data_IF_418553572148
#
_entry.id   IF_418553572148
#
_cell.length_a   1.000
_cell.length_b   1.000
_cell.length_c   1.000
_cell.angle_alpha   90.00
_cell.angle_beta   90.00
_cell.angle_gamma   90.00
#
_symmetry.space_group_name_H-M   'P 1'
#
loop_
_entity.id
_entity.type
_entity.pdbx_description
1 polymer ?
#
# COMPACT_ATOMS: atom_id res chain seq x y z
N UNK A 1 -23.75 3.04 26.47
CA UNK A 1 -23.29 1.23 26.15
C UNK A 1 -22.20 1.54 24.55
N UNK A 2 -20.74 2.44 24.67
CA UNK A 2 -19.87 2.04 23.54
C UNK A 2 -19.65 0.88 23.61
N UNK A 3 -19.83 -0.51 22.27
CA UNK A 3 -19.27 -1.06 22.38
C UNK A 3 -17.88 -1.50 22.15
N UNK A 4 -16.68 -2.25 22.43
CA UNK A 4 -15.44 -2.30 22.42
C UNK A 4 -14.93 -2.67 21.24
N UNK A 5 -14.20 -2.03 20.66
CA UNK A 5 -14.05 -2.45 19.44
C UNK A 5 -13.06 -3.81 19.21
N UNK A 6 -13.77 -4.41 18.23
CA UNK A 6 -12.41 -5.85 18.10
C UNK A 6 -11.23 -5.54 17.73
N UNK A 7 -10.46 -6.78 17.91
CA UNK A 7 -9.13 -6.76 17.93
C UNK A 7 -9.05 -6.40 15.80
N UNK A 8 -9.90 -7.39 15.15
CA UNK A 8 -9.31 -6.56 13.75
C UNK A 8 -10.33 -5.39 13.17
N UNK A 9 -10.95 -4.72 14.46
CA UNK A 9 -11.70 -3.26 13.74
C UNK A 9 -10.28 -2.27 14.21
N UNK A 10 -9.58 -2.36 15.57
CA UNK A 10 -8.94 -1.86 15.65
C UNK A 10 -7.60 -1.58 14.61
N UNK A 11 -7.12 -3.02 14.34
CA UNK A 11 -6.26 -3.08 13.21
C UNK A 11 -6.59 -2.19 12.12
N UNK A 12 -7.67 -2.35 11.21
CA UNK A 12 -8.65 -0.93 10.45
C UNK A 12 -8.48 -0.03 10.48
N UNK A 13 -8.74 -0.02 12.07
CA UNK A 13 -8.77 1.87 12.24
C UNK A 13 -7.27 2.25 12.07
N UNK A 14 -6.39 1.39 12.35
CA UNK A 14 -4.98 1.95 12.32
C UNK A 14 -4.01 1.95 11.19
N UNK A 15 -5.11 0.94 10.22
CA UNK A 15 -4.73 1.38 8.66
C UNK A 15 -5.29 2.51 7.91
N UNK A 16 -6.35 2.85 8.13
CA UNK A 16 -7.24 3.35 7.61
C UNK A 16 -6.64 5.08 7.97
N UNK A 17 -6.06 5.10 9.23
CA UNK A 17 -5.89 6.55 9.51
C UNK A 17 -4.33 6.94 9.06
N UNK A 18 -3.82 5.91 8.30
CA UNK A 18 -2.31 6.43 7.15
C UNK A 18 -2.87 6.32 5.86
N UNK A 19 -4.03 6.27 5.38
CA UNK A 19 -4.42 6.48 3.96
C UNK A 19 -4.19 7.88 3.94
N UNK A 20 -3.95 7.83 2.93
CA UNK A 20 -3.96 9.50 1.71
C UNK A 20 -5.54 9.69 1.41
N UNK A 21 -5.84 10.86 1.57
CA UNK A 21 -6.99 11.64 1.07
C UNK A 21 -7.50 10.89 -0.29
N UNK A 22 -6.74 11.05 -0.92
CA UNK A 22 -7.14 10.68 -2.12
C UNK A 22 -5.76 9.67 -3.27
N UNK A 23 -6.23 8.64 -4.19
CA UNK A 23 -5.03 7.88 -4.45
C UNK A 23 -4.19 9.11 -5.62
N UNK A 24 -4.58 9.67 -6.08
CA UNK A 24 -3.57 10.59 -6.62
C UNK A 24 -2.36 11.19 -5.89
N UNK A 25 -2.61 11.26 -4.72
CA UNK A 25 -1.66 12.13 -3.47
C UNK A 25 -0.33 11.21 -4.00
N UNK A 26 -0.57 9.83 -3.91
CA UNK A 26 0.74 8.45 -4.07
C UNK A 26 1.46 9.24 -5.08
N UNK A 27 2.57 9.92 -5.01
CA UNK A 27 3.32 11.00 -6.22
C UNK A 27 5.01 10.10 -5.75
N UNK A 28 4.72 8.89 -5.30
CA UNK A 28 6.21 8.09 -5.34
C UNK A 28 6.67 7.55 -6.66
N UNK A 29 8.31 7.27 -6.83
CA UNK A 29 8.74 7.05 -8.01
C UNK A 29 8.37 6.08 -9.06
N UNK A 30 8.32 6.06 -9.99
CA UNK A 30 7.49 4.95 -11.08
C UNK A 30 8.56 3.92 -11.34
N UNK A 31 10.11 4.11 -11.49
CA UNK A 31 11.25 3.49 -12.10
C UNK A 31 12.36 3.87 -11.31
N UNK A 32 13.38 3.33 -11.65
CA UNK A 32 15.20 3.78 -10.78
C UNK A 32 14.87 2.92 -9.07
N UNK A 33 15.96 3.35 -8.69
CA UNK A 33 16.25 2.53 -7.41
C UNK A 33 15.64 3.65 -6.39
N UNK A 34 14.57 3.08 -5.50
CA UNK A 34 14.15 3.37 -3.79
C UNK A 34 14.91 2.88 -2.79
N UNK A 35 15.56 4.15 -1.95
CA UNK A 35 15.89 3.56 -0.65
C UNK A 35 14.91 3.69 0.53
N UNK A 36 14.35 2.64 1.08
CA UNK A 36 13.29 2.34 2.03
C UNK A 36 14.34 2.81 3.38
N UNK A 37 13.69 3.27 4.53
CA UNK A 37 14.49 3.42 5.63
C UNK A 37 14.37 2.48 6.75
N UNK A 38 15.09 2.40 7.32
CA UNK A 38 15.00 1.34 8.71
C UNK A 38 13.68 0.73 9.19
N UNK A 39 12.29 2.01 9.28
CA UNK A 39 11.37 1.88 9.90
C UNK A 39 10.40 1.14 8.53
N UNK A 40 10.85 0.64 7.54
CA UNK A 40 10.15 0.30 6.76
C UNK A 40 10.86 -0.80 6.60
N UNK A 41 12.07 -1.09 5.81
CA UNK A 41 12.80 -2.44 5.79
C UNK A 41 14.16 -2.48 6.81
N UNK A 42 13.67 -3.40 7.69
CA UNK A 42 14.87 -3.95 8.83
C UNK A 42 15.99 -4.21 8.55
N UNK A 43 17.02 -3.87 8.90
CA UNK A 43 18.47 -4.37 8.74
C UNK A 43 19.71 -5.46 7.63
N UNK A 44 17.91 -5.45 6.35
CA UNK A 44 18.18 -6.27 5.10
C UNK A 44 18.55 -5.48 4.04
N UNK A 45 17.87 -5.73 3.08
CA UNK A 45 17.45 -5.22 1.51
C UNK A 45 16.69 -3.95 1.68
N UNK A 46 17.08 -2.92 1.76
CA UNK A 46 16.61 -1.68 1.70
C UNK A 46 16.48 -0.86 0.49
N UNK A 47 17.46 -1.15 -0.55
CA UNK A 47 17.48 -0.73 -2.00
C UNK A 47 16.81 -1.66 -2.95
N UNK A 48 15.69 -1.22 -3.56
CA UNK A 48 14.80 -1.58 -4.31
C UNK A 48 15.20 -1.11 -5.73
N UNK A 49 14.70 -1.56 -6.80
CA UNK A 49 15.13 -1.46 -8.43
C UNK A 49 13.43 -1.65 -8.75
N UNK A 50 12.79 -0.72 -8.81
CA UNK A 50 11.52 -0.34 -9.80
C UNK A 50 11.32 -1.11 -10.97
N UNK A 51 12.39 -1.15 -11.84
CA UNK A 51 12.47 -1.29 -13.31
C UNK A 51 12.27 -2.74 -12.85
N UNK A 52 12.81 -3.81 -11.72
CA UNK A 52 12.70 -5.01 -11.62
C UNK A 52 11.35 -5.34 -11.07
N UNK A 53 10.55 -6.35 -11.93
CA UNK A 53 9.14 -6.01 -11.04
C UNK A 53 8.69 -6.98 -9.72
N UNK A 54 9.68 -7.78 -9.53
CA UNK A 54 9.54 -9.16 -8.33
C UNK A 54 9.86 -7.61 -7.03
N UNK A 55 11.19 -7.19 -7.62
CA UNK A 55 11.73 -5.92 -6.21
C UNK A 55 10.75 -4.76 -5.91
N UNK A 56 10.06 -4.08 -7.41
CA UNK A 56 8.95 -3.30 -6.58
C UNK A 56 7.85 -3.93 -6.15
N UNK A 57 7.26 -5.07 -6.52
CA UNK A 57 6.16 -6.11 -5.79
C UNK A 57 6.48 -6.04 -4.27
N UNK A 58 7.65 -6.25 -3.71
CA UNK A 58 8.58 -6.39 -2.84
C UNK A 58 8.16 -4.95 -1.90
N UNK A 59 9.03 -3.54 -2.64
CA UNK A 59 9.06 -2.63 -2.10
C UNK A 59 7.55 -2.45 -1.57
N UNK A 60 6.33 -2.27 -2.97
CA UNK A 60 5.43 -1.90 -2.29
C UNK A 60 4.81 -2.96 -1.27
N UNK A 61 4.70 -4.06 -1.00
CA UNK A 61 4.34 -4.75 0.20
C UNK A 61 4.71 -4.26 1.46
N UNK A 62 6.11 -3.98 1.39
CA UNK A 62 6.53 -3.45 2.62
C UNK A 62 5.95 -2.07 3.07
N UNK A 63 6.00 -1.20 2.11
CA UNK A 63 5.49 0.46 2.18
C UNK A 63 3.64 0.63 2.27
N UNK A 64 2.88 -0.91 2.36
CA UNK A 64 1.46 -1.02 2.72
C UNK A 64 1.68 -1.39 3.94
N UNK A 65 2.44 -1.99 4.40
CA UNK A 65 2.25 -3.40 5.59
C UNK A 65 2.83 -2.45 6.92
N UNK A 66 3.88 -1.86 6.56
CA UNK A 66 4.49 -1.00 7.55
C UNK A 66 4.37 0.78 6.79
N UNK A 67 4.50 1.11 6.69
CA UNK A 67 4.13 2.46 6.13
C UNK A 67 3.34 3.25 6.89
N UNK A 68 3.40 4.77 7.11
CA UNK A 68 2.93 5.82 7.42
C UNK A 68 2.39 6.28 6.56
N UNK A 69 1.75 7.50 6.71
CA UNK A 69 0.77 8.64 5.88
C UNK A 69 2.33 8.82 5.54
N UNK A 70 2.84 9.58 5.66
CA UNK A 70 4.34 10.27 4.72
C UNK A 70 5.22 9.34 3.62
N UNK A 71 4.90 8.14 4.27
CA UNK A 71 5.27 6.58 3.75
C UNK A 71 5.09 6.21 2.38
N UNK A 72 3.39 6.07 2.66
CA UNK A 72 2.87 5.96 1.66
C UNK A 72 2.87 6.85 0.46
N UNK A 73 2.53 8.13 0.83
CA UNK A 73 2.67 9.27 -0.30
C UNK A 73 3.78 9.37 -1.11
N UNK A 74 5.01 9.09 -0.46
CA UNK A 74 6.35 8.85 -0.98
C UNK A 74 6.88 8.28 -1.90
N UNK A 75 6.27 6.93 -1.29
CA UNK A 75 6.84 6.01 -2.18
C UNK A 75 6.10 4.97 -2.97
N UNK A 76 4.57 5.53 -2.92
CA UNK A 76 3.72 4.78 -3.84
C UNK A 76 3.45 5.62 -4.83
N UNK A 77 3.22 4.68 -5.96
CA UNK A 77 2.95 6.00 -7.30
C UNK A 77 1.43 4.77 -7.45
N UNK A 78 0.52 6.01 -7.57
CA UNK A 78 -1.20 5.51 -8.41
C UNK A 78 -0.55 4.70 -9.37
N UNK A 79 -0.17 5.03 -10.68
CA UNK A 79 -0.44 4.33 -11.75
C UNK A 79 0.14 2.45 -11.82
N UNK A 80 1.33 2.86 -10.57
CA UNK A 80 1.84 1.70 -10.43
C UNK A 80 0.87 0.24 -9.36
N UNK A 81 0.91 1.60 -8.55
CA UNK A 81 -0.26 0.39 -7.31
C UNK A 81 -1.59 0.44 -7.71
N UNK A 82 -2.49 0.67 -8.92
CA UNK A 82 -3.53 0.35 -9.45
C UNK A 82 -3.06 -0.74 -10.35
N UNK A 83 -1.85 -0.88 -11.20
CA UNK A 83 -1.75 -1.98 -12.17
C UNK A 83 -1.20 -3.08 -11.35
N UNK A 84 -0.42 -2.95 -10.02
CA UNK A 84 -0.48 -4.19 -9.53
C UNK A 84 -1.01 -4.61 -8.15
N UNK A 85 -2.23 -3.70 -8.30
CA UNK A 85 -3.62 -4.97 -7.31
C UNK A 85 -4.04 -6.07 -7.71
N UNK A 86 -4.38 -5.95 -8.60
CA UNK A 86 -4.45 -7.52 -8.63
C UNK A 86 -3.88 -8.56 -7.78
N UNK A 87 -2.60 -8.45 -8.10
CA UNK A 87 -1.38 -9.46 -7.75
C UNK A 87 -1.38 -9.24 -6.08
N UNK A 88 -1.37 -7.87 -6.09
CA UNK A 88 -0.85 -7.27 -4.36
C UNK A 88 -1.74 -7.54 -3.83
N UNK A 89 -2.97 -7.66 -4.12
CA UNK A 89 -4.39 -8.25 -2.84
C UNK A 89 -4.10 -9.34 -2.46
N UNK A 90 -3.58 -9.68 -3.19
CA UNK A 90 -3.57 -11.80 -2.59
C UNK A 90 -2.22 -11.90 -1.58
N UNK A 91 -1.18 -11.07 -1.71
CA UNK A 91 -0.08 -10.78 -1.10
C UNK A 91 0.07 -10.50 0.27
N UNK A 92 -0.79 -9.39 0.65
CA UNK A 92 -0.94 -8.72 1.94
C UNK A 92 -2.05 -8.88 3.00
N UNK A 93 -2.11 -8.47 3.79
CA UNK A 93 -3.18 -9.49 4.89
C UNK A 93 -4.64 -8.04 4.35
N UNK A 94 -5.83 -9.16 4.68
CA UNK A 94 -6.95 -9.16 4.51
C UNK A 94 -7.23 -7.65 4.56
N UNK A 95 -7.16 -6.83 6.64
CA UNK A 95 -7.09 -5.86 7.40
C UNK A 95 -6.47 -4.70 6.16
N UNK A 96 -5.27 -4.93 5.82
CA UNK A 96 -4.94 -4.04 4.80
C UNK A 96 -5.51 -3.77 3.33
N UNK A 97 -6.07 -4.58 2.56
CA UNK A 97 -6.97 -5.18 1.63
C UNK A 97 -8.62 -4.11 1.95
N UNK A 98 -8.84 -4.68 2.90
CA UNK A 98 -10.24 -4.48 3.12
C UNK A 98 -10.01 -2.72 2.89
N UNK A 99 -9.23 -2.09 3.84
CA UNK A 99 -9.09 -0.87 4.18
C UNK A 99 -9.17 -0.10 2.73
N UNK A 100 -7.99 -0.09 1.78
CA UNK A 100 -7.71 0.25 0.89
C UNK A 100 -9.02 -0.04 0.07
N UNK A 101 -9.37 -0.93 -0.94
CA UNK A 101 -10.63 -1.29 -1.60
C UNK A 101 -11.86 -1.02 -1.13
N UNK A 102 -11.98 -0.48 0.03
CA UNK A 102 -13.37 0.65 0.35
C UNK A 102 -13.07 2.24 0.37
N UNK A 103 -11.74 2.44 0.62
CA UNK A 103 -11.35 4.07 0.47
C UNK A 103 -11.25 4.38 -1.04
N UNK A 104 -10.62 3.41 -1.68
CA UNK A 104 -10.51 3.83 -3.29
C UNK A 104 -10.95 2.76 -4.50
N UNK A 105 -12.26 3.66 -5.24
CA UNK A 105 -12.94 2.69 -5.82
C UNK A 105 -11.89 2.10 -7.29
N UNK A 106 -10.64 2.88 -7.57
CA UNK A 106 -9.93 2.45 -8.84
C UNK A 106 -8.77 0.90 -8.26
N UNK A 107 -9.37 0.63 -7.03
CA UNK A 107 -8.73 -0.24 -6.42
C UNK A 107 -9.80 -1.88 -6.26
N UNK A 108 -11.25 -1.37 -6.49
CA UNK A 108 -11.72 -2.18 -6.01
C UNK A 108 -12.18 -3.13 -7.45
N UNK A 109 -12.46 -4.60 -7.29
CA UNK A 109 -11.85 -5.19 -8.09
C UNK A 109 -13.04 -5.47 -9.72
N UNK A 110 -14.27 -4.46 -9.48
CA UNK A 110 -15.20 -4.26 -11.07
C UNK A 110 -14.38 -3.49 -11.34
N UNK A 111 -13.74 -2.20 -11.40
CA UNK A 111 -12.84 -0.92 -11.48
C UNK A 111 -12.16 -1.25 -12.97
N UNK A 112 -11.22 -2.52 -13.05
CA UNK A 112 -10.71 -2.99 -13.92
C UNK A 112 -11.03 -4.00 -15.14
N UNK A 113 -12.48 -3.95 -15.19
CA UNK A 113 -12.95 -4.43 -16.24
C UNK A 113 -13.49 -3.75 -17.32
N UNK A 114 -13.29 -2.33 -17.37
CA UNK A 114 -13.77 -1.54 -18.43
C UNK A 114 -12.56 -0.75 -18.45
N UNK A 115 -11.90 -1.18 -19.92
CA UNK A 115 -10.95 -1.04 -20.88
C UNK A 115 -10.36 -1.95 -21.76
#
# INVERSE_FOLDING_TARGET
MAATPSVPELRRTRFARRLPAELSELAGPARGHVDLPLHLAWSGLTRFDLDRPRLRMSCYRIVLAEGQHDDLVHYLNQELLTAMWPVLRTLISRDIRDVWENAFDELAPDAQAAA
#
